data_IF_859915593679
#
_entry.id   IF_859915593679
#
_cell.length_a   1.000
_cell.length_b   1.000
_cell.length_c   1.000
_cell.angle_alpha   90.00
_cell.angle_beta   90.00
_cell.angle_gamma   90.00
#
_symmetry.space_group_name_H-M   'P 1'
#
loop_
_entity.id
_entity.type
_entity.pdbx_description
1 polymer ?
#
# COMPACT_ATOMS: atom_id res chain seq x y z
N UNK A 1 11.90 -19.85 13.30
CA UNK A 1 9.97 -19.24 13.57
C UNK A 1 9.71 -18.54 12.39
N UNK A 2 8.06 -18.80 11.82
CA UNK A 2 7.57 -18.09 10.82
C UNK A 2 7.13 -16.89 11.79
N UNK A 3 7.46 -15.55 10.80
CA UNK A 3 7.15 -14.43 10.90
C UNK A 3 5.59 -14.03 11.00
N UNK A 4 4.63 -13.73 11.73
CA UNK A 4 3.52 -13.32 11.72
C UNK A 4 2.97 -12.33 11.08
N UNK A 5 1.56 -11.52 11.07
CA UNK A 5 1.19 -9.90 10.66
C UNK A 5 1.84 -9.18 11.96
N UNK A 6 1.31 -9.42 12.78
CA UNK A 6 1.64 -8.38 14.23
C UNK A 6 3.36 -8.51 14.61
N UNK A 7 4.30 -9.37 14.21
CA UNK A 7 5.83 -9.19 13.98
C UNK A 7 6.04 -8.45 12.58
N UNK A 8 5.59 -8.15 11.70
CA UNK A 8 5.52 -7.15 10.80
C UNK A 8 4.63 -5.75 11.04
N UNK A 9 3.81 -5.59 12.13
CA UNK A 9 3.47 -4.25 12.47
C UNK A 9 4.63 -3.16 12.37
N UNK A 10 4.37 -2.65 11.71
CA UNK A 10 5.19 -0.99 11.26
C UNK A 10 4.55 -0.14 10.09
N UNK A 11 5.21 0.74 10.00
CA UNK A 11 4.65 1.82 8.72
C UNK A 11 5.62 1.66 7.65
N UNK A 12 5.05 1.47 6.80
CA UNK A 12 5.83 1.18 5.37
C UNK A 12 5.52 2.36 4.25
N UNK A 13 6.84 3.00 3.79
CA UNK A 13 6.40 3.94 3.11
C UNK A 13 6.91 3.49 1.68
N UNK A 14 6.62 4.44 0.12
CA UNK A 14 7.23 4.55 -0.85
C UNK A 14 6.32 5.14 -1.92
N UNK A 15 6.63 5.43 -3.05
CA UNK A 15 6.61 6.55 -3.91
C UNK A 15 6.30 5.63 -5.57
N UNK A 16 4.81 6.12 -6.15
CA UNK A 16 4.87 4.99 -7.50
C UNK A 16 4.51 6.50 -8.62
N UNK A 17 5.63 6.32 -9.50
CA UNK A 17 5.41 7.29 -10.76
C UNK A 17 4.01 7.18 -11.50
N UNK A 18 3.46 8.20 -11.95
CA UNK A 18 2.45 8.93 -12.73
C UNK A 18 2.74 8.84 -14.05
N UNK A 19 1.83 8.26 -15.20
CA UNK A 19 2.75 7.99 -16.73
C UNK A 19 1.67 9.78 -17.14
N UNK A 20 2.67 10.04 -18.22
CA UNK A 20 1.93 11.63 -18.68
C UNK A 20 0.59 11.40 -18.91
N UNK A 21 -0.32 12.67 -19.18
CA UNK A 21 1.30 14.18 -19.30
C UNK A 21 1.31 14.66 -18.36
N UNK A 22 1.27 14.51 -16.47
CA UNK A 22 1.81 15.14 -15.80
C UNK A 22 2.33 13.92 -14.80
N UNK A 23 3.85 14.67 -14.55
CA UNK A 23 4.99 13.83 -13.89
C UNK A 23 4.61 14.26 -12.22
N UNK A 24 3.30 13.43 -12.23
CA UNK A 24 3.45 13.07 -10.44
C UNK A 24 3.93 12.09 -10.10
N UNK A 25 4.03 12.41 -8.51
CA UNK A 25 4.67 11.14 -7.68
C UNK A 25 3.53 10.44 -7.00
N UNK A 26 2.91 9.31 -7.02
CA UNK A 26 2.02 9.01 -5.69
C UNK A 26 2.51 8.53 -4.49
N UNK A 27 2.53 9.31 -3.55
CA UNK A 27 3.01 8.74 -2.06
C UNK A 27 2.59 7.75 -1.48
N UNK A 28 2.97 6.48 -0.92
CA UNK A 28 1.68 5.56 -0.34
C UNK A 28 2.30 5.01 0.78
N UNK A 29 1.74 5.01 2.16
CA UNK A 29 1.70 4.66 3.07
C UNK A 29 0.61 3.61 4.07
N UNK A 30 1.37 2.77 4.17
CA UNK A 30 0.90 1.44 4.61
C UNK A 30 1.19 1.08 6.20
N UNK A 31 0.44 1.49 7.44
CA UNK A 31 0.46 1.08 8.51
C UNK A 31 -0.23 -0.24 8.84
N UNK A 32 0.49 -1.17 9.59
CA UNK A 32 -0.10 -2.64 10.00
C UNK A 32 -0.16 -2.37 11.52
N UNK A 33 -0.81 -2.63 12.11
CA UNK A 33 -0.87 -2.59 13.59
C UNK A 33 -1.05 -4.16 13.96
N UNK A 34 -0.34 -4.45 15.29
CA UNK A 34 0.39 -5.28 16.11
C UNK A 34 -1.11 -6.34 15.90
N UNK A 35 -2.87 -5.68 15.68
CA UNK A 35 -3.87 -6.13 16.12
C UNK A 35 -4.77 -6.66 14.98
N UNK A 36 -3.74 -6.48 13.84
CA UNK A 36 -4.05 -7.19 12.65
C UNK A 36 -4.55 -6.07 11.77
N UNK A 37 -5.00 -4.68 12.68
CA UNK A 37 -5.44 -3.69 11.61
C UNK A 37 -4.47 -3.02 10.35
N UNK A 38 -4.87 -2.67 9.34
CA UNK A 38 -3.91 -2.03 8.10
C UNK A 38 -4.58 -1.22 7.70
N UNK A 39 -3.99 0.28 7.61
CA UNK A 39 -4.15 1.07 7.48
C UNK A 39 -3.44 1.67 5.95
N UNK A 40 -4.01 1.81 4.92
CA UNK A 40 -3.32 2.44 3.05
C UNK A 40 -4.21 3.59 3.45
N UNK A 41 -2.74 4.52 3.34
CA UNK A 41 -2.59 5.86 2.87
C UNK A 41 -2.30 6.13 1.13
N UNK A 42 -2.74 6.50 0.65
CA UNK A 42 -2.48 6.91 -1.08
C UNK A 42 -2.68 8.50 -1.09
N UNK A 43 -1.85 9.61 -1.06
CA UNK A 43 -0.83 10.78 -1.09
C UNK A 43 -1.13 11.17 -2.28
N UNK A 44 -1.77 11.55 -3.57
CA UNK A 44 -1.28 11.74 -5.19
C UNK A 44 -1.76 13.51 -5.04
N UNK A 45 -0.15 14.07 -5.29
CA UNK A 45 -0.34 15.68 -5.68
C UNK A 45 -0.28 15.79 -7.03
N UNK A 46 -1.79 16.07 -7.20
CA UNK A 46 -1.76 16.76 -8.79
C UNK A 46 -2.21 18.15 -8.76
N UNK A 47 -0.88 18.59 -9.60
CA UNK A 47 -0.86 20.18 -9.80
C UNK A 47 -1.23 21.11 -8.82
N UNK A 48 -2.31 21.33 -8.29
CA UNK A 48 -2.65 22.39 -6.72
C UNK A 48 -3.41 21.42 -5.90
N UNK A 49 -4.40 19.99 -6.37
CA UNK A 49 -4.93 19.14 -5.63
C UNK A 49 -4.41 18.67 -4.54
N UNK A 50 -4.19 18.02 -3.49
CA UNK A 50 -3.95 17.14 -2.78
C UNK A 50 -5.35 15.79 -2.02
N UNK A 51 -4.67 14.80 -3.03
CA UNK A 51 -6.02 13.82 -3.19
C UNK A 51 -5.47 13.18 -1.73
N UNK A 52 -5.86 12.42 -1.13
CA UNK A 52 -6.16 11.70 0.27
C UNK A 52 -6.93 10.63 0.06
N UNK A 53 -6.50 9.26 -0.10
CA UNK A 53 -7.49 8.25 -0.24
C UNK A 53 -7.40 7.58 1.27
N UNK A 54 -7.83 6.84 2.04
CA UNK A 54 -7.83 6.12 3.52
C UNK A 54 -8.12 4.97 2.89
N UNK A 55 -8.08 3.93 3.56
CA UNK A 55 -8.40 2.40 3.63
C UNK A 55 -8.09 1.92 4.72
N UNK A 56 -9.10 0.83 5.17
CA UNK A 56 -8.93 0.13 6.54
C UNK A 56 -9.61 -1.21 6.24
N UNK A 57 -8.75 -1.98 6.32
CA UNK A 57 -8.74 -3.46 6.85
C UNK A 57 -8.22 -3.95 7.94
N UNK A 58 -9.05 -5.16 8.44
CA UNK A 58 -8.71 -6.02 9.45
C UNK A 58 -8.33 -7.55 8.65
N UNK A 59 -6.93 -7.73 9.12
CA UNK A 59 -6.94 -9.24 8.98
C UNK A 59 -6.25 -10.07 10.43
N UNK A 60 -6.30 -11.24 10.20
CA UNK A 60 -5.78 -12.39 11.39
C UNK A 60 -4.53 -11.72 12.10
N UNK A 61 -4.21 -10.61 13.33
CA UNK A 61 -2.48 -10.96 13.42
C UNK A 61 -1.46 -11.72 13.68
N UNK A 62 -2.21 -13.22 14.17
CA UNK A 62 -1.61 -14.40 13.88
C UNK A 62 -1.08 -15.03 12.58
N UNK A 63 -1.91 -14.53 11.55
CA UNK A 63 -1.81 -15.54 10.29
C UNK A 63 -0.36 -14.86 10.09
N UNK A 64 0.18 -16.30 9.59
CA UNK A 64 2.09 -16.57 9.19
C UNK A 64 1.60 -16.53 7.31
N UNK A 65 0.61 -15.70 6.96
CA UNK A 65 0.31 -15.61 5.77
C UNK A 65 1.39 -14.81 4.67
N UNK A 66 2.21 -14.48 3.78
CA UNK A 66 2.89 -13.52 3.12
C UNK A 66 2.14 -12.63 2.46
N UNK A 67 1.62 -12.97 1.90
CA UNK A 67 0.20 -12.67 1.09
C UNK A 67 -0.99 -12.04 1.42
N UNK A 68 -1.45 -10.87 1.07
CA UNK A 68 -3.09 -10.34 1.21
C UNK A 68 -3.75 -10.24 0.24
N UNK A 69 -4.88 -10.05 0.07
CA UNK A 69 -5.62 -9.31 -0.96
C UNK A 69 -6.54 -8.35 -0.17
N UNK A 70 -6.71 -7.39 -0.19
CA UNK A 70 -7.64 -6.20 0.67
C UNK A 70 -7.93 -5.64 -0.69
N UNK A 71 -9.52 -5.45 -0.17
CA UNK A 71 -10.51 -5.01 -1.56
C UNK A 71 -10.57 -3.77 -1.38
N UNK A 72 -10.70 -2.58 -2.10
CA UNK A 72 -10.81 -1.45 -1.56
C UNK A 72 -12.27 -1.12 -2.73
N UNK A 73 -13.35 -0.93 -2.21
CA UNK A 73 -14.13 -0.53 -2.70
C UNK A 73 -14.39 -1.61 -4.24
N UNK A 74 -14.11 -0.98 -5.82
CA UNK A 74 -14.50 -1.51 -6.68
C UNK A 74 -12.99 -2.13 -7.25
N UNK A 75 -12.37 -1.80 -6.44
CA UNK A 75 -10.13 -2.77 -6.56
C UNK A 75 -9.52 -3.30 -5.72
N UNK A 76 -8.86 -4.15 -6.19
CA UNK A 76 -8.17 -5.15 -5.29
C UNK A 76 -6.70 -4.54 -5.04
N UNK A 77 -6.09 -4.79 -4.14
CA UNK A 77 -4.36 -4.01 -3.63
C UNK A 77 -4.03 -5.26 -3.38
N UNK A 78 -2.75 -5.62 -3.55
CA UNK A 78 -2.50 -6.84 -2.96
C UNK A 78 -0.79 -6.78 -2.59
N UNK A 79 -1.26 -6.96 -1.17
CA UNK A 79 0.21 -6.66 -0.77
C UNK A 79 0.80 -8.14 -0.27
N UNK A 80 2.13 -8.08 -0.38
CA UNK A 80 3.15 -9.04 -0.05
C UNK A 80 3.93 -8.56 0.57
N UNK A 81 4.44 -9.54 1.90
CA UNK A 81 5.40 -9.29 2.98
C UNK A 81 6.41 -10.33 2.47
N UNK A 82 7.41 -8.97 1.41
CA UNK A 82 8.90 -9.92 1.22
C UNK A 82 9.89 -10.01 2.43
N UNK A 83 9.71 -9.58 3.83
CA UNK A 83 10.55 -9.45 4.51
C UNK A 83 9.76 -8.47 5.65
N UNK A 84 10.47 -8.33 7.29
CA UNK A 84 9.95 -7.48 7.96
C UNK A 84 10.18 -5.85 8.15
N UNK A 85 11.21 -5.94 6.73
CA UNK A 85 11.59 -4.64 6.16
C UNK A 85 10.76 -3.96 5.04
N UNK A 86 10.05 -4.78 4.20
CA UNK A 86 9.66 -4.18 3.30
C UNK A 86 8.28 -4.91 2.97
N UNK A 87 7.24 -4.22 1.97
CA UNK A 87 5.35 -4.85 1.64
C UNK A 87 5.87 -4.57 -0.14
N UNK A 88 5.89 -5.56 -0.92
CA UNK A 88 5.33 -5.23 -2.25
C UNK A 88 3.93 -5.28 -2.62
N UNK A 89 3.78 -4.06 -3.24
CA UNK A 89 2.31 -3.90 -3.38
C UNK A 89 1.60 -3.49 -4.88
N UNK A 90 1.08 -4.25 -4.96
CA UNK A 90 -0.04 -4.18 -6.42
C UNK A 90 -1.01 -3.33 -6.51
N UNK A 91 -1.34 -2.24 -7.04
CA UNK A 91 -1.95 -0.91 -7.38
C UNK A 91 -2.68 -1.38 -8.44
N UNK A 92 -3.97 -1.00 -7.89
CA UNK A 92 -4.27 -0.89 -9.28
C UNK A 92 -3.63 0.02 -10.73
N UNK A 93 -4.45 -0.40 -11.58
CA UNK A 93 -3.67 0.56 -12.82
C UNK A 93 -4.01 1.90 -13.10
N UNK A 94 -5.49 1.94 -12.61
CA UNK A 94 -5.68 3.90 -12.42
C UNK A 94 -6.13 3.64 -10.49
N UNK A 95 -5.68 4.72 -10.29
CA UNK A 95 -6.05 5.93 -8.93
C UNK A 95 -6.78 6.40 -9.08
N UNK A 96 -8.13 7.37 -8.77
CA UNK A 96 -8.63 8.36 -9.29
C UNK A 96 -8.29 8.98 -10.71
N UNK A 97 -8.53 8.27 -11.38
CA UNK A 97 -8.45 8.33 -13.01
C UNK A 97 -7.36 8.72 -13.40
N UNK A 98 -6.64 8.65 -12.65
CA UNK A 98 -4.79 8.71 -13.09
C UNK A 98 -4.34 7.44 -13.61
N UNK A 99 -3.68 7.29 -14.77
CA UNK A 99 -2.71 6.13 -14.74
C UNK A 99 -1.25 5.88 -14.17
N UNK A 100 -1.25 4.55 -13.71
CA UNK A 100 0.08 4.10 -13.00
C UNK A 100 0.67 4.29 -13.91
N UNK A 101 2.34 4.41 -13.88
CA UNK A 101 3.31 4.10 -14.61
C UNK A 101 3.62 2.68 -14.59
N UNK A 102 3.62 2.25 -12.94
CA UNK A 102 4.00 1.31 -12.75
C UNK A 102 3.65 0.85 -11.28
N UNK A 103 2.62 -0.13 -12.01
CA UNK A 103 1.57 -0.85 -10.49
C UNK A 103 2.28 -1.83 -9.52
N UNK A 104 3.23 -2.00 -9.37
CA UNK A 104 4.34 -2.65 -8.70
C UNK A 104 4.91 -1.80 -7.74
N UNK A 105 4.84 -1.95 -6.62
CA UNK A 105 5.44 -0.86 -5.67
C UNK A 105 6.15 -1.52 -4.61
N UNK A 106 7.17 -1.35 -4.49
CA UNK A 106 8.02 -1.94 -3.04
C UNK A 106 7.85 -0.64 -1.76
N UNK A 107 7.36 -0.90 -0.80
CA UNK A 107 7.07 -0.26 0.47
C UNK A 107 8.44 -0.76 1.62
N UNK A 108 9.23 0.17 2.08
CA UNK A 108 10.28 0.01 3.16
C UNK A 108 9.41 0.08 4.29
N UNK A 109 10.34 -0.29 5.07
CA UNK A 109 9.59 0.24 6.94
C UNK A 109 10.24 1.34 7.20
N UNK A 110 9.90 2.43 7.95
CA UNK A 110 10.08 3.50 8.53
C UNK A 110 10.33 3.72 10.10
#
# INVERSE_FOLDING_TARGET
MQLTLKDRSGIYEGVCAVTKPIKTNVNIKVKVESNGNIHIEFLAKIMFINKVEKFDNKLDPNSSDSTFQINIKDKVFNISFNSNQSINCVLPNSINGIKLKDNNIVLTRV
#
